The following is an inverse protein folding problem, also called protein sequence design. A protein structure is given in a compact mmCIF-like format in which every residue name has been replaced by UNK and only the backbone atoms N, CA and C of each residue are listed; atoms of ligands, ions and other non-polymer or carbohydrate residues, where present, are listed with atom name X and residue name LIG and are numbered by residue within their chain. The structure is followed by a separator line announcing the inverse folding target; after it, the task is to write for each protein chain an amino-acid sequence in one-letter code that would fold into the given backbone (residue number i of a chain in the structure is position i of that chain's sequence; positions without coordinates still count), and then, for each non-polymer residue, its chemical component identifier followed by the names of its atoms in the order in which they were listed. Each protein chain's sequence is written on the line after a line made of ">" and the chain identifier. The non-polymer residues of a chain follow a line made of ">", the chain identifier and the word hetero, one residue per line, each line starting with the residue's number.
data_IF_383688901749
#
_entry.id   IF_383688901749
#
_cell.length_a   1.000
_cell.length_b   1.000
_cell.length_c   1.000
_cell.angle_alpha   90.00
_cell.angle_beta   90.00
_cell.angle_gamma   90.00
#
_symmetry.space_group_name_H-M   'P 1'
#
loop_
_entity.id
_entity.type
_entity.pdbx_description
1 polymer ?
#
# COMPACT_ATOMS: atom_id res chain seq x y z
N UNK A 1 -11.20 10.09 -24.51
CA UNK A 1 -10.65 9.89 -22.90
C UNK A 1 -9.36 10.77 -23.14
N UNK A 2 -9.01 11.92 -21.95
CA UNK A 2 -7.87 12.94 -22.41
C UNK A 2 -6.96 11.75 -21.66
N UNK A 3 -5.64 12.33 -22.25
CA UNK A 3 -3.96 11.62 -21.54
C UNK A 3 -4.17 11.49 -19.88
N UNK A 4 -3.35 10.52 -19.41
CA UNK A 4 -3.50 10.28 -18.08
C UNK A 4 -2.08 11.15 -17.57
N UNK A 5 -2.16 11.45 -16.90
CA UNK A 5 -0.97 12.97 -16.29
C UNK A 5 0.05 12.19 -16.08
N UNK A 6 1.26 12.60 -16.78
CA UNK A 6 2.89 12.03 -16.39
C UNK A 6 2.94 11.24 -14.90
N UNK A 7 2.43 11.98 -14.00
CA UNK A 7 2.79 11.13 -12.80
C UNK A 7 2.04 9.54 -12.45
N UNK A 8 1.32 9.70 -13.12
CA UNK A 8 0.64 8.38 -13.32
C UNK A 8 0.96 7.11 -13.70
N UNK A 9 1.62 7.60 -15.42
CA UNK A 9 2.32 7.02 -15.94
C UNK A 9 3.99 6.38 -15.71
N UNK A 10 4.55 6.98 -15.45
CA UNK A 10 5.70 6.73 -14.96
C UNK A 10 5.69 6.07 -13.69
N UNK A 11 6.87 4.87 -13.79
CA UNK A 11 7.07 4.08 -12.49
C UNK A 11 7.83 4.74 -12.08
N UNK A 12 7.97 4.66 -10.68
CA UNK A 12 8.15 5.68 -9.15
C UNK A 12 7.72 5.40 -8.24
N UNK A 13 8.88 4.75 -7.12
CA UNK A 13 8.70 4.38 -5.95
C UNK A 13 6.92 4.94 -5.21
N UNK A 14 6.71 4.34 -4.08
CA UNK A 14 5.18 5.16 -3.94
C UNK A 14 5.77 6.50 -3.09
N UNK A 15 4.88 7.33 -2.80
CA UNK A 15 4.33 8.75 -2.58
C UNK A 15 5.81 9.48 -3.11
N UNK A 16 6.76 9.39 -4.13
CA UNK A 16 7.49 10.19 -5.16
C UNK A 16 6.55 11.10 -5.81
N UNK A 17 5.74 11.26 -6.23
CA UNK A 17 4.45 11.56 -6.70
C UNK A 17 2.96 12.00 -5.71
N UNK A 18 3.07 13.01 -5.08
CA UNK A 18 2.05 12.69 -3.99
C UNK A 18 0.95 14.32 -3.81
N UNK A 19 -0.36 13.88 -4.00
CA UNK A 19 -1.36 14.68 -3.76
C UNK A 19 -1.52 14.82 -2.45
N UNK A 20 -1.90 16.72 -1.79
CA UNK A 20 -1.76 16.29 -0.57
C UNK A 20 -3.60 17.54 -0.26
N UNK A 21 -4.41 16.83 0.49
CA UNK A 21 -5.53 17.47 1.02
C UNK A 21 -5.71 17.26 2.56
N UNK A 22 -6.83 18.51 2.98
CA UNK A 22 -7.29 18.39 3.88
C UNK A 22 -8.49 17.96 4.40
N UNK A 23 -9.11 17.20 5.42
CA UNK A 23 -10.31 16.76 5.85
C UNK A 23 -10.36 17.36 7.22
N UNK A 24 -11.80 17.74 7.12
CA UNK A 24 -12.52 18.63 8.75
C UNK A 24 -13.18 19.91 8.58
N UNK A 25 -12.93 20.72 9.72
CA UNK A 25 -12.76 20.25 10.88
C UNK A 25 -13.46 19.33 11.48
N UNK A 26 -13.31 18.18 12.30
CA UNK A 26 -13.36 17.35 13.07
C UNK A 26 -13.81 17.99 14.46
N UNK A 27 -14.57 17.54 16.04
CA UNK A 27 -14.40 17.67 17.38
C UNK A 27 -13.39 16.43 18.14
N UNK A 28 -12.35 16.56 18.72
CA UNK A 28 -12.17 15.88 19.39
C UNK A 28 -12.56 16.83 21.16
N UNK A 29 -12.53 15.62 22.08
CA UNK A 29 -12.81 15.73 23.36
C UNK A 29 -11.53 15.84 23.63
N UNK A 30 -11.04 16.84 25.04
CA UNK A 30 -9.89 16.42 26.15
C UNK A 30 -10.13 15.26 26.80
N UNK A 31 -9.46 14.12 26.93
CA UNK A 31 -9.60 13.14 27.55
C UNK A 31 -9.09 13.14 29.10
N UNK A 32 -8.72 14.26 29.57
CA UNK A 32 -8.22 14.61 31.19
C UNK A 32 -8.56 15.11 31.91
N UNK A 33 -9.93 16.25 31.57
CA UNK A 33 -10.52 17.14 32.36
C UNK A 33 -12.08 16.93 32.43
N UNK A 34 -12.81 17.07 33.83
CA UNK A 34 -14.42 16.68 33.55
C UNK A 34 -14.94 18.43 32.90
N UNK A 35 -14.46 19.51 32.49
CA UNK A 35 -14.97 20.32 31.47
C UNK A 35 -14.43 19.87 30.03
N UNK A 36 -15.65 19.93 29.50
CA UNK A 36 -15.64 19.46 28.02
C UNK A 36 -15.29 19.94 26.69
N UNK A 37 -14.17 20.85 27.12
CA UNK A 37 -14.17 21.77 25.88
C UNK A 37 -13.40 20.82 24.10
N UNK A 38 -14.37 20.93 24.01
CA UNK A 38 -14.29 20.41 22.13
C UNK A 38 -13.32 21.03 21.58
N UNK A 39 -11.75 20.52 21.04
CA UNK A 39 -10.80 21.14 19.80
C UNK A 39 -10.84 20.79 18.62
N UNK A 40 -10.92 21.90 17.65
CA UNK A 40 -11.09 21.35 16.23
C UNK A 40 -9.72 20.27 15.62
N UNK A 41 -9.96 19.29 15.40
CA UNK A 41 -8.86 18.79 14.66
C UNK A 41 -9.31 19.19 12.77
N UNK A 42 -8.30 18.32 12.16
CA UNK A 42 -8.39 18.50 10.95
C UNK A 42 -7.49 17.12 10.63
N UNK A 43 -7.67 16.07 9.53
CA UNK A 43 -6.19 15.28 8.90
C UNK A 43 -5.48 15.87 7.50
N UNK A 44 -4.45 15.44 7.72
CA UNK A 44 -3.93 15.83 6.55
C UNK A 44 -3.64 14.49 5.65
N UNK A 45 -4.53 14.36 4.39
CA UNK A 45 -4.40 13.08 3.64
C UNK A 45 -3.41 13.44 2.96
N UNK A 46 -2.21 12.48 2.77
CA UNK A 46 -1.37 12.03 1.48
C UNK A 46 -2.18 11.05 0.57
N UNK A 47 -1.89 11.21 -0.99
CA UNK A 47 -2.37 10.32 -1.55
C UNK A 47 -1.23 10.10 -2.68
N UNK A 48 -0.75 8.99 -3.22
CA UNK A 48 0.41 8.42 -4.21
C UNK A 48 -0.28 8.56 -5.29
N UNK A 49 0.26 9.64 -6.10
CA UNK A 49 -0.57 9.30 -7.49
C UNK A 49 -0.38 7.96 -8.62
N UNK A 50 1.15 7.13 -8.00
CA UNK A 50 1.01 6.39 -8.90
C UNK A 50 0.37 4.89 -8.64
N UNK A 51 0.48 4.92 -7.27
CA UNK A 51 0.04 3.67 -6.48
C UNK A 51 -1.09 3.71 -5.95
N UNK A 52 -2.05 4.32 -6.16
CA UNK A 52 -2.65 5.08 -5.09
C UNK A 52 -2.97 4.95 -3.98
N UNK A 53 -1.51 4.66 -3.15
CA UNK A 53 -1.57 4.84 -1.22
C UNK A 53 -2.25 5.67 -1.01
N UNK A 54 -2.77 5.77 0.21
CA UNK A 54 -3.12 6.87 1.19
C UNK A 54 -2.21 7.27 2.23
N UNK A 55 -2.28 8.22 3.31
CA UNK A 55 -1.61 7.59 4.43
C UNK A 55 -1.88 9.35 5.42
N UNK A 56 -2.72 9.06 6.30
CA UNK A 56 -3.17 10.12 7.23
C UNK A 56 -2.75 10.83 8.30
N UNK A 57 -2.42 11.58 8.67
CA UNK A 57 -2.07 12.27 10.21
C UNK A 57 -3.16 13.37 10.03
N UNK A 58 -3.07 13.27 11.60
CA UNK A 58 -3.95 13.83 12.64
C UNK A 58 -3.49 15.69 13.07
N UNK A 59 -3.67 16.77 12.74
CA UNK A 59 -3.31 17.52 13.31
C UNK A 59 -4.26 18.67 14.17
N UNK A 60 -3.97 19.53 14.72
CA UNK A 60 -4.82 20.17 15.65
C UNK A 60 -5.37 21.86 15.24
N UNK A 61 -4.50 22.03 14.49
CA UNK A 61 -4.80 22.79 13.10
C UNK A 61 -4.96 23.04 12.03
N UNK A 62 -4.87 24.38 11.22
CA UNK A 62 -4.58 24.48 9.80
C UNK A 62 -3.69 25.49 9.32
N UNK A 63 -2.70 25.57 10.80
CA UNK A 63 -1.49 26.42 10.20
C UNK A 63 -0.16 25.58 9.31
N UNK A 64 0.55 26.75 9.18
CA UNK A 64 1.59 26.29 7.84
C UNK A 64 2.57 25.09 9.10
N UNK A 65 2.57 25.67 10.63
CA UNK A 65 3.49 24.61 11.24
C UNK A 65 3.40 23.03 11.40
N UNK A 66 1.81 23.49 11.74
CA UNK A 66 0.72 22.05 11.94
C UNK A 66 0.78 21.18 10.57
N UNK A 67 0.83 21.67 9.50
CA UNK A 67 1.51 21.03 8.40
C UNK A 67 2.45 20.43 7.84
N UNK A 68 3.59 21.35 8.82
CA UNK A 68 5.08 20.54 8.32
C UNK A 68 5.09 19.71 9.10
N UNK A 69 4.60 19.86 10.53
CA UNK A 69 4.80 18.79 11.13
C UNK A 69 4.12 16.99 10.60
N UNK A 70 2.78 17.53 10.28
CA UNK A 70 2.31 16.31 9.65
C UNK A 70 3.33 16.04 8.74
N UNK A 71 3.90 16.70 7.82
CA UNK A 71 4.57 16.39 6.64
C UNK A 71 5.76 15.94 7.42
N UNK A 72 6.44 16.25 7.91
CA UNK A 72 7.77 15.23 8.37
C UNK A 72 7.20 14.09 8.92
N UNK A 73 6.56 13.89 9.82
CA UNK A 73 5.71 12.59 10.30
C UNK A 73 5.85 11.57 9.09
N UNK A 74 4.60 12.47 8.03
CA UNK A 74 4.80 11.28 6.83
C UNK A 74 5.75 11.14 6.29
N UNK A 75 7.05 11.68 5.70
CA UNK A 75 8.20 11.11 5.17
C UNK A 75 8.90 10.78 5.71
N UNK A 76 9.01 10.58 7.09
CA UNK A 76 9.62 9.74 7.85
C UNK A 76 9.35 8.37 7.60
N UNK A 77 8.26 8.13 7.44
CA UNK A 77 7.28 7.11 7.33
C UNK A 77 7.16 6.40 5.83
N UNK A 78 7.24 7.43 5.05
CA UNK A 78 7.20 6.95 3.66
C UNK A 78 8.09 7.45 2.65
N UNK A 79 9.13 8.10 3.30
CA UNK A 79 10.67 8.13 2.09
C UNK A 79 9.98 9.98 2.04
N UNK A 80 11.03 10.82 1.58
CA UNK A 80 10.45 11.80 1.34
C UNK A 80 10.52 12.32 -0.46
N UNK A 81 8.94 12.74 -0.65
CA UNK A 81 8.39 13.05 -1.80
C UNK A 81 9.36 13.76 -2.83
N UNK A 82 9.40 13.56 -4.19
CA UNK A 82 9.69 14.09 -5.29
C UNK A 82 9.00 15.64 -5.06
N UNK A 83 7.41 15.25 -5.85
CA UNK A 83 6.38 15.90 -6.15
C UNK A 83 5.54 16.07 -5.20
N UNK A 84 4.90 17.17 -5.02
CA UNK A 84 3.95 17.66 -4.13
C UNK A 84 2.73 18.11 -4.58
N UNK A 85 1.46 18.01 -4.85
CA UNK A 85 0.67 18.49 -5.42
C UNK A 85 -1.15 18.70 -4.11
N UNK A 86 -0.84 20.26 -4.12
CA UNK A 86 -2.14 20.39 -3.51
C UNK A 86 -2.70 21.69 -3.97
N UNK A 87 -3.96 22.25 -3.16
CA UNK A 87 -4.56 23.32 -3.89
C UNK A 87 -3.71 24.35 -2.91
N UNK A 88 -4.69 25.86 -3.73
CA UNK A 88 -3.81 27.07 -3.32
C UNK A 88 -3.87 27.91 -1.57
N UNK A 89 -4.44 27.01 -0.76
CA UNK A 89 -4.55 26.61 0.40
C UNK A 89 -3.37 27.63 1.17
N UNK A 90 -3.33 28.60 2.09
CA UNK A 90 -2.63 29.37 2.46
C UNK A 90 -1.16 28.42 3.45
N UNK A 91 -1.66 27.51 4.36
CA UNK A 91 -0.76 26.43 4.95
C UNK A 91 0.19 25.92 3.85
N UNK A 92 -0.25 25.48 2.89
CA UNK A 92 0.73 24.72 1.79
C UNK A 92 1.14 25.61 1.25
N UNK A 93 0.88 27.37 0.77
CA UNK A 93 1.40 28.65 0.09
C UNK A 93 2.88 28.32 1.20
N UNK A 94 2.31 28.42 2.54
CA UNK A 94 3.62 28.77 3.78
C UNK A 94 4.69 27.79 3.71
N UNK A 95 4.26 26.47 3.40
CA UNK A 95 5.01 25.26 3.75
C UNK A 95 6.20 24.97 2.88
N UNK A 96 5.46 25.45 1.76
CA UNK A 96 6.19 25.53 0.45
C UNK A 96 7.59 26.89 0.35
N UNK A 97 7.13 27.88 0.97
CA UNK A 97 8.02 28.87 1.32
C UNK A 97 8.88 28.54 2.61
N UNK A 98 8.96 27.98 3.37
CA UNK A 98 8.84 27.34 4.55
C UNK A 98 10.40 26.10 4.43
N UNK A 99 10.04 25.29 3.07
CA UNK A 99 10.49 24.44 2.92
C UNK A 99 11.61 24.58 1.60
N UNK A 100 11.55 25.71 0.52
CA UNK A 100 12.51 26.54 -0.08
C UNK A 100 13.41 27.66 0.63
N UNK A 101 12.98 28.10 2.01
CA UNK A 101 14.36 28.63 2.58
C UNK A 101 15.40 27.36 3.70
N UNK A 102 14.42 26.39 3.88
CA UNK A 102 15.53 25.27 4.15
C UNK A 102 16.84 24.83 3.57
N UNK A 103 16.13 24.62 1.74
CA UNK A 103 17.00 24.26 1.25
C UNK A 103 17.77 25.19 0.82
N UNK A 104 17.42 26.69 0.74
CA UNK A 104 18.82 27.83 0.86
C UNK A 104 19.74 27.37 1.43
N UNK A 105 19.03 27.86 2.59
CA UNK A 105 20.39 27.82 3.96
C UNK A 105 21.04 26.69 3.96
N UNK A 106 20.46 25.23 3.78
CA UNK A 106 21.30 24.15 3.53
C UNK A 106 22.58 24.45 2.42
N UNK A 107 21.99 24.80 1.35
CA UNK A 107 22.70 25.09 -0.10
C UNK A 107 23.79 25.93 0.08
N UNK A 108 23.54 27.11 1.13
CA UNK A 108 24.66 27.98 1.56
C UNK A 108 25.50 27.62 2.31
N UNK A 109 25.13 26.41 3.42
CA UNK A 109 25.78 26.03 4.33
C UNK A 109 26.87 24.57 4.10
N UNK A 110 26.18 24.24 3.31
CA UNK A 110 26.79 22.63 3.24
C UNK A 110 27.39 22.32 1.76
N UNK A 111 27.14 23.53 0.83
CA UNK A 111 27.41 23.47 -0.86
C UNK A 111 28.88 22.57 -1.27
N UNK A 112 29.92 22.91 -0.59
CA UNK A 112 31.02 21.99 -0.40
C UNK A 112 31.50 20.40 -0.72
N UNK A 113 30.43 20.33 0.82
CA UNK A 113 30.60 18.62 0.81
C UNK A 113 29.49 17.95 -0.14
N UNK A 114 28.77 18.09 -0.10
CA UNK A 114 27.69 17.60 -0.45
C UNK A 114 26.83 18.30 -1.84
N UNK A 115 27.20 18.73 -3.18
CA UNK A 115 26.63 19.75 -3.90
C UNK A 115 25.43 18.89 -4.77
N UNK A 116 25.55 17.20 -5.02
CA UNK A 116 24.66 16.85 -5.80
C UNK A 116 23.15 16.41 -4.34
N UNK A 117 23.86 15.85 -3.52
CA UNK A 117 22.22 15.08 -2.74
C UNK A 117 21.66 16.36 -2.99
N UNK A 118 21.89 17.57 -2.51
CA UNK A 118 20.66 18.77 -2.05
C UNK A 118 19.68 18.99 -3.20
N UNK A 119 20.33 18.86 -4.08
CA UNK A 119 19.99 19.34 -5.66
C UNK A 119 19.12 17.99 -6.23
N UNK A 120 19.40 16.75 -6.09
CA UNK A 120 18.86 15.67 -6.30
C UNK A 120 17.67 15.35 -5.03
N UNK A 121 17.36 15.77 -4.02
CA UNK A 121 16.36 15.46 -3.11
C UNK A 121 15.76 16.46 -3.40
N UNK A 122 15.68 17.77 -4.14
CA UNK A 122 14.91 19.11 -3.94
C UNK A 122 13.09 18.53 -4.22
N UNK A 123 12.73 18.86 -3.11
CA UNK A 123 10.88 18.82 -3.18
C UNK A 123 10.67 19.67 -4.44
N UNK A 124 10.05 19.10 -5.76
CA UNK A 124 9.24 20.49 -6.34
C UNK A 124 7.42 20.60 -5.88
N UNK A 125 7.19 21.79 -5.71
CA UNK A 125 5.28 21.71 -5.28
C UNK A 125 4.62 22.37 -6.45
N UNK A 126 3.65 21.68 -6.92
CA UNK A 126 2.37 21.93 -7.81
C UNK A 126 1.22 22.58 -7.28
N UNK A 127 0.92 23.51 -7.40
CA UNK A 127 -0.03 24.76 -6.69
C UNK A 127 -1.02 23.78 -8.41
N UNK A 128 -2.32 23.38 -7.38
CA UNK A 128 -3.28 23.22 -8.65
C UNK A 128 -4.66 24.39 -9.27
N UNK A 129 -4.61 24.94 -10.42
CA UNK A 129 -5.68 25.63 -9.95
C UNK A 129 -6.98 25.42 -9.78
N UNK A 130 -7.58 26.43 -8.99
CA UNK A 130 -9.13 26.40 -9.10
C UNK A 130 -9.93 25.80 -9.96
N UNK A 131 -11.02 24.85 -9.55
CA UNK A 131 -11.39 24.57 -10.54
C UNK A 131 -11.03 23.72 -12.17
N UNK A 132 -9.67 22.71 -11.54
CA UNK A 132 -8.85 22.21 -12.80
C UNK A 132 -9.47 20.55 -12.55
N UNK A 133 -10.54 19.88 -12.91
CA UNK A 133 -10.77 18.93 -12.99
C UNK A 133 -10.36 17.22 -13.20
N UNK A 134 -9.30 18.21 -15.23
CA UNK A 134 -8.77 17.25 -15.16
C UNK A 134 -7.54 16.36 -14.73
N UNK A 135 -6.36 17.19 -13.84
CA UNK A 135 -5.79 16.98 -12.92
C UNK A 135 -5.96 15.51 -11.66
N UNK A 136 -7.06 15.81 -11.17
CA UNK A 136 -7.64 15.32 -9.96
C UNK A 136 -8.27 14.34 -9.43
N UNK A 137 -9.00 13.33 -10.83
CA UNK A 137 -10.28 12.94 -10.87
C UNK A 137 -10.05 11.22 -9.71
N UNK A 138 -8.79 10.61 -9.56
CA UNK A 138 -8.01 9.39 -8.75
C UNK A 138 -7.68 10.08 -7.58
N UNK A 139 -7.41 11.35 -7.37
CA UNK A 139 -7.10 11.65 -6.30
C UNK A 139 -8.12 12.57 -5.56
N UNK A 140 -9.06 13.29 -5.87
CA UNK A 140 -9.90 13.89 -6.02
C UNK A 140 -11.23 12.67 -5.26
N UNK A 141 -11.28 11.76 -5.92
CA UNK A 141 -12.19 10.65 -5.75
C UNK A 141 -12.40 9.71 -4.08
N UNK A 142 -10.50 9.47 -4.27
CA UNK A 142 -10.26 9.31 -2.88
C UNK A 142 -10.26 9.57 -1.85
N UNK A 143 -10.29 11.02 -1.82
CA UNK A 143 -10.07 12.15 -0.66
C UNK A 143 -11.35 12.32 -0.88
N UNK A 144 -12.19 12.51 -1.50
CA UNK A 144 -14.03 12.18 -0.83
C UNK A 144 -14.61 10.81 -0.64
N UNK A 145 -13.84 10.06 -0.71
CA UNK A 145 -14.28 8.68 0.01
C UNK A 145 -14.18 8.96 1.42
N UNK A 146 -12.65 8.94 1.48
CA UNK A 146 -12.39 8.63 2.84
C UNK A 146 -13.19 10.17 3.59
N UNK A 147 -13.85 11.52 3.12
CA UNK A 147 -14.06 12.03 4.03
C UNK A 147 -15.37 11.62 4.42
N UNK A 148 -16.21 11.25 3.31
CA UNK A 148 -17.41 11.07 3.56
C UNK A 148 -17.82 9.55 4.60
N UNK A 149 -16.87 9.04 4.33
CA UNK A 149 -16.81 7.45 5.11
C UNK A 149 -16.69 8.43 6.71
N UNK A 150 -15.91 8.70 7.08
CA UNK A 150 -15.24 8.87 7.79
C UNK A 150 -16.19 9.83 8.91
N UNK A 151 -17.03 10.64 8.15
CA UNK A 151 -18.16 11.70 8.79
C UNK A 151 -19.57 11.25 8.82
N UNK A 152 -19.41 10.08 8.50
CA UNK A 152 -20.13 9.23 8.50
C UNK A 152 -20.32 8.12 10.20
N UNK A 153 -18.73 7.46 9.63
CA UNK A 153 -18.80 6.71 11.23
C UNK A 153 -18.51 7.21 12.41
N UNK A 154 -17.92 8.71 12.41
CA UNK A 154 -17.79 9.33 13.46
C UNK A 154 -19.44 10.08 14.06
N UNK A 155 -20.32 10.17 13.08
CA UNK A 155 -21.72 10.82 13.23
C UNK A 155 -21.70 12.12 14.31
N UNK A 156 -21.94 11.88 15.84
CA UNK A 156 -21.98 12.87 17.16
C UNK A 156 -21.11 12.42 18.24
N UNK A 157 -20.12 11.41 17.62
CA UNK A 157 -19.09 10.54 18.43
C UNK A 157 -17.75 11.94 18.95
N UNK A 158 -17.02 12.13 20.00
CA UNK A 158 -15.97 13.34 19.98
C UNK A 158 -14.95 11.90 20.38
N UNK A 159 -14.26 11.44 19.87
CA UNK A 159 -12.90 10.87 20.11
C UNK A 159 -11.69 11.88 20.94
N UNK A 160 -11.06 11.05 21.86
CA UNK A 160 -9.70 12.12 22.03
C UNK A 160 -8.29 12.02 21.42
N UNK A 161 -7.87 13.15 20.78
CA UNK A 161 -6.74 12.38 20.29
C UNK A 161 -5.84 11.54 19.73
N UNK A 162 -5.40 10.67 21.06
CA UNK A 162 -4.97 8.99 20.84
C UNK A 162 -5.67 8.02 20.04
N UNK A 163 -7.23 8.20 20.30
CA UNK A 163 -8.46 7.37 19.99
C UNK A 163 -8.80 7.67 18.67
N UNK A 164 -8.31 8.89 18.03
CA UNK A 164 -9.05 9.72 16.65
C UNK A 164 -7.79 8.93 15.88
N UNK A 165 -6.60 9.31 16.36
CA UNK A 165 -5.37 9.19 15.69
C UNK A 165 -5.24 7.35 15.51
N UNK A 166 -5.79 6.35 16.58
CA UNK A 166 -5.36 5.11 15.93
C UNK A 166 -6.85 4.60 15.29
N UNK A 167 -8.03 5.45 15.01
CA UNK A 167 -9.16 5.14 13.76
C UNK A 167 -8.08 5.52 12.75
N UNK A 168 -7.81 6.70 12.55
CA UNK A 168 -6.96 7.63 11.62
C UNK A 168 -6.39 5.81 10.63
N UNK A 169 -5.42 5.37 11.64
CA UNK A 169 -4.17 4.33 11.18
C UNK A 169 -4.78 3.38 10.80
N UNK A 170 -5.99 2.99 11.73
CA UNK A 170 -6.90 1.49 11.22
C UNK A 170 -7.74 1.72 9.71
N UNK A 171 -8.28 2.69 9.50
CA UNK A 171 -8.32 3.20 8.47
C UNK A 171 -7.69 3.40 7.04
N UNK A 172 -6.59 4.11 7.28
CA UNK A 172 -5.27 3.94 6.36
C UNK A 172 -5.53 2.50 5.91
N UNK A 173 -5.16 1.64 6.69
CA UNK A 173 -4.47 -0.19 6.69
C UNK A 173 -5.83 -0.46 6.13
N UNK A 174 -7.22 -0.43 6.12
CA UNK A 174 -8.35 -0.70 5.56
C UNK A 174 -8.40 0.15 3.66
N UNK A 175 -7.96 1.09 3.69
CA UNK A 175 -8.42 1.85 2.41
C UNK A 175 -6.87 1.11 1.50
N UNK A 176 -5.78 1.23 2.28
CA UNK A 176 -4.31 0.45 1.64
C UNK A 176 -4.79 -1.40 1.25
N UNK A 177 -5.74 -2.11 1.66
CA UNK A 177 -5.97 -3.19 1.47
C UNK A 177 -6.43 -3.84 0.52
N UNK A 178 -7.23 -2.28 -0.28
CA UNK A 178 -8.27 -2.72 -1.59
C UNK A 178 -7.75 -3.38 -2.93
N UNK A 179 -8.42 -4.51 -3.38
CA UNK A 179 -7.76 -5.28 -4.71
C UNK A 179 -7.53 -3.88 -5.42
N UNK A 180 -6.63 -3.90 -6.22
CA UNK A 180 -6.44 -3.30 -7.74
C UNK A 180 -6.53 -4.19 -8.67
N UNK A 181 -6.06 -5.12 -8.86
CA UNK A 181 -5.54 -6.31 -9.99
C UNK A 181 -5.16 -7.33 -9.68
N UNK A 182 -5.28 -8.65 -10.21
CA UNK A 182 -4.89 -9.77 -10.43
C UNK A 182 -3.24 -9.84 -9.67
N UNK A 183 -2.69 -10.50 -9.09
CA UNK A 183 -1.10 -10.07 -8.45
C UNK A 183 -0.63 -11.24 -9.68
N UNK A 184 -1.34 -12.41 -9.94
CA UNK A 184 -0.76 -12.94 -10.85
C UNK A 184 -1.83 -14.02 -11.92
N UNK A 185 -1.35 -14.28 -13.08
CA UNK A 185 -2.12 -14.75 -14.15
C UNK A 185 -2.12 -16.51 -13.58
N UNK A 186 -1.62 -17.00 -13.06
CA UNK A 186 -1.80 -18.49 -12.43
C UNK A 186 -3.14 -18.97 -12.08
N UNK A 187 -3.83 -19.22 -12.77
CA UNK A 187 -5.52 -19.82 -12.42
C UNK A 187 -5.65 -20.52 -10.86
N UNK A 188 -4.54 -20.97 -10.20
CA UNK A 188 -4.14 -21.52 -8.65
C UNK A 188 -4.48 -20.21 -7.54
N UNK A 189 -3.86 -19.26 -7.99
CA UNK A 189 -3.65 -17.66 -7.06
C UNK A 189 -4.88 -17.29 -7.30
N UNK A 190 -5.51 -16.64 -6.02
CA UNK A 190 -6.59 -16.17 -5.64
C UNK A 190 -5.89 -14.68 -4.92
N UNK A 191 -4.53 -14.23 -4.75
CA UNK A 191 -3.93 -13.20 -4.32
C UNK A 191 -4.17 -11.82 -5.74
N UNK A 192 -4.59 -10.93 -4.63
CA UNK A 192 -4.74 -9.23 -5.56
C UNK A 192 -3.67 -8.75 -5.44
N UNK A 193 -3.36 -7.70 -6.10
CA UNK A 193 -1.76 -6.41 -6.18
C UNK A 193 -2.95 -5.26 -4.82
N UNK A 194 -2.63 -5.38 -4.04
CA UNK A 194 -3.03 -3.84 -3.16
C UNK A 194 -1.96 -2.73 -3.17
N UNK A 195 -2.67 -1.71 -2.16
CA UNK A 195 -1.38 -0.33 -2.08
C UNK A 195 -0.55 -1.12 -1.31
N UNK A 196 -1.07 -1.53 0.01
CA UNK A 196 -0.46 -1.94 0.74
C UNK A 196 0.84 -3.23 0.22
N UNK A 197 0.63 -3.53 -0.47
CA UNK A 197 1.87 -4.20 -1.15
C UNK A 197 3.08 -3.51 -1.68
N UNK A 198 2.60 -2.06 -2.04
CA UNK A 198 3.46 -1.43 -2.55
C UNK A 198 4.80 -1.11 -0.89
N UNK A 199 3.56 -0.27 0.11
CA UNK A 199 3.90 -0.19 1.22
C UNK A 199 4.87 -0.92 1.98
N UNK A 200 4.39 -2.33 2.43
CA UNK A 200 4.84 -3.25 3.42
C UNK A 200 5.58 -4.31 2.26
N UNK A 201 5.79 -4.64 1.34
CA UNK A 201 5.99 -5.55 0.50
C UNK A 201 4.92 -6.99 0.46
N UNK A 202 3.75 -7.16 1.05
CA UNK A 202 2.69 -7.75 1.25
C UNK A 202 1.30 -7.10 1.29
N UNK A 203 0.46 -8.24 1.22
CA UNK A 203 -0.96 -7.86 1.76
C UNK A 203 -0.98 -7.28 3.16
N UNK A 204 -1.70 -5.91 3.31
CA UNK A 204 -2.35 -5.95 4.68
C UNK A 204 -3.20 -6.61 5.73
N UNK A 205 -2.95 -7.28 6.81
CA UNK A 205 -3.76 -8.20 7.15
C UNK A 205 -4.33 -7.65 8.77
N UNK A 206 -5.84 -7.72 9.13
CA UNK A 206 -5.93 -6.65 10.53
C UNK A 206 -5.26 -7.50 12.03
N UNK A 207 -5.91 -6.99 12.61
CA UNK A 207 -5.58 -7.85 13.96
C UNK A 207 -7.37 -8.43 13.78
N UNK A 208 -7.64 -9.74 14.17
CA UNK A 208 -9.18 -10.32 13.92
C UNK A 208 -10.01 -9.65 15.34
N UNK A 209 -10.79 -8.66 14.81
CA UNK A 209 -11.35 -8.52 15.07
C UNK A 209 -12.43 -8.74 16.26
N UNK A 210 -13.14 -8.18 17.47
CA UNK A 210 -14.13 -8.71 18.30
C UNK A 210 -15.56 -8.34 17.51
N UNK A 211 -16.23 -9.87 17.48
CA UNK A 211 -17.30 -9.67 16.61
C UNK A 211 -18.41 -8.82 17.58
N UNK A 212 -18.36 -7.43 18.43
CA UNK A 212 -19.28 -6.43 18.94
C UNK A 212 -19.90 -5.88 18.07
N UNK A 213 -20.23 -5.98 17.15
CA UNK A 213 -20.98 -4.68 16.26
C UNK A 213 -22.44 -5.03 16.69
N UNK A 214 -23.26 -5.76 17.34
CA UNK A 214 -24.45 -5.73 17.86
C UNK A 214 -24.62 -5.01 19.72
N UNK A 215 -23.93 -4.84 19.78
CA UNK A 215 -23.52 -4.43 21.41
C UNK A 215 -23.42 -2.59 21.32
N UNK A 216 -24.47 -2.42 21.86
CA UNK A 216 -24.79 -1.23 22.82
C UNK A 216 -23.44 -0.23 23.02
N UNK A 217 -23.42 0.82 22.40
CA UNK A 217 -21.88 1.56 22.37
C UNK A 217 -21.39 2.05 24.13
N UNK A 218 -23.05 2.45 24.57
CA UNK A 218 -22.89 2.51 26.36
C UNK A 218 -22.65 1.42 27.01
N UNK A 219 -22.86 0.31 26.67
CA UNK A 219 -21.72 -1.09 27.52
C UNK A 219 -20.93 -1.32 27.30
N UNK A 220 -19.71 -0.56 25.67
CA UNK A 220 -18.28 -1.25 25.30
C UNK A 220 -17.65 -0.41 26.12
N UNK A 221 -16.20 -0.82 26.86
CA UNK A 221 -15.29 -0.19 27.13
C UNK A 221 -14.59 0.84 25.72
N UNK A 222 -13.72 1.84 26.18
CA UNK A 222 -13.37 2.57 25.16
C UNK A 222 -12.82 1.84 23.73
N UNK A 223 -12.03 1.27 24.19
CA UNK A 223 -11.51 0.41 23.36
C UNK A 223 -12.47 -1.03 22.18
N UNK A 224 -13.09 -1.35 22.82
CA UNK A 224 -14.44 -2.06 21.82
C UNK A 224 -15.22 -0.69 21.24
N UNK A 225 -15.47 0.04 21.77
CA UNK A 225 -16.06 1.20 20.69
C UNK A 225 -15.22 2.05 19.67
N UNK A 226 -13.64 1.97 19.61
CA UNK A 226 -12.89 2.23 18.63
C UNK A 226 -12.87 0.83 17.45
N UNK A 227 -12.93 -0.15 17.61
CA UNK A 227 -13.23 -1.18 17.19
C UNK A 227 -14.43 -1.57 16.08
N UNK A 228 -15.72 -1.35 16.79
CA UNK A 228 -17.00 -0.80 15.90
C UNK A 228 -16.92 0.37 15.11
N UNK A 229 -16.16 1.27 15.80
CA UNK A 229 -16.23 1.83 14.34
C UNK A 229 -15.41 1.97 13.24
N UNK A 230 -14.25 1.05 12.87
CA UNK A 230 -13.39 0.90 12.32
C UNK A 230 -14.31 -0.41 11.53
N UNK A 231 -15.00 -1.11 11.89
CA UNK A 231 -16.32 -2.70 11.53
C UNK A 231 -16.91 -1.27 10.67
N UNK A 232 -17.59 -0.68 11.35
CA UNK A 232 -18.88 0.42 10.39
C UNK A 232 -17.56 1.05 9.84
N UNK A 233 -16.48 2.11 9.36
CA UNK A 233 -16.05 2.30 8.04
C UNK A 233 -16.01 1.31 7.31
N UNK A 234 -15.24 0.01 7.18
CA UNK A 234 -15.22 -0.91 6.71
C UNK A 234 -16.41 -1.60 5.75
N UNK A 235 -17.64 -1.78 6.22
CA UNK A 235 -18.99 -2.01 6.25
C UNK A 235 -19.54 -0.76 4.70
N UNK A 236 -19.63 0.24 5.26
CA UNK A 236 -20.07 1.53 4.46
C UNK A 236 -18.93 1.68 3.46
N UNK A 237 -17.75 1.55 3.41
CA UNK A 237 -16.53 2.09 2.77
C UNK A 237 -16.01 0.91 1.27
N UNK A 238 -16.48 -0.74 1.58
CA UNK A 238 -16.02 -1.77 1.00
C UNK A 238 -17.53 -1.93 0.51
N UNK A 239 -18.77 -1.66 0.80
CA UNK A 239 -20.02 -1.67 -0.32
C UNK A 239 -19.96 -0.49 -1.09
N UNK A 240 -19.99 0.68 -0.88
CA UNK A 240 -19.17 1.89 -1.59
C UNK A 240 -18.30 1.44 -3.26
N UNK A 241 -16.69 0.86 -2.31
CA UNK A 241 -16.21 0.32 -3.21
C UNK A 241 -16.25 -0.28 -4.54
N UNK A 242 -17.14 -1.63 -3.69
CA UNK A 242 -17.41 -2.37 -5.10
C UNK A 242 -18.51 -1.81 -5.84
N UNK A 243 -19.49 -1.36 -5.21
CA UNK A 243 -20.52 -0.54 -6.40
C UNK A 243 -19.78 0.55 -7.28
N UNK A 244 -18.99 0.94 -6.90
CA UNK A 244 -17.86 2.10 -8.01
C UNK A 244 -17.08 1.47 -8.16
N UNK A 245 -16.34 0.21 -8.53
CA UNK A 245 -16.30 -0.53 -9.75
C UNK A 245 -17.40 -1.21 -10.55
N UNK A 246 -18.31 -1.36 -10.57
CA UNK A 246 -19.66 -2.03 -11.07
C UNK A 246 -19.78 -0.57 -12.14
N UNK A 247 -20.06 0.41 -11.54
CA UNK A 247 -20.63 1.72 -12.24
C UNK A 247 -20.08 2.19 -13.72
N UNK A 248 -20.40 1.89 -14.59
CA UNK A 248 -20.11 1.75 -16.40
C UNK A 248 -19.86 3.01 -16.88
N UNK A 249 -19.04 3.31 -17.51
CA UNK A 249 -18.79 4.54 -17.87
C UNK A 249 -19.02 4.36 -18.96
N UNK A 250 -20.50 5.68 -19.41
CA UNK A 250 -21.29 5.52 -20.71
C UNK A 250 -20.98 4.81 -21.49
N UNK A 251 -22.63 4.33 -21.92
CA UNK A 251 -23.06 3.14 -22.88
C UNK A 251 -22.26 3.42 -24.71
N UNK A 252 -21.00 3.37 -24.69
CA UNK A 252 -20.43 3.43 -26.26
C UNK A 252 -19.67 2.78 -26.75
N UNK A 253 -19.29 1.60 -26.07
CA UNK A 253 -18.40 0.71 -26.49
C UNK A 253 -19.14 -0.64 -25.83
N UNK A 254 -18.95 -1.54 -26.64
CA UNK A 254 -19.38 -2.62 -26.41
C UNK A 254 -18.19 -3.39 -25.62
N UNK A 255 -18.46 -4.22 -24.24
CA UNK A 255 -17.65 -4.68 -23.63
C UNK A 255 -17.45 -6.26 -24.13
N UNK A 256 -16.13 -6.81 -23.70
CA UNK A 256 -15.69 -7.97 -23.97
C UNK A 256 -16.41 -8.65 -22.88
N UNK A 257 -17.15 -9.84 -22.75
CA UNK A 257 -17.71 -11.26 -22.14
C UNK A 257 -17.17 -11.43 -20.91
N UNK A 258 -17.33 -11.48 -19.87
CA UNK A 258 -16.51 -12.19 -18.73
C UNK A 258 -16.39 -13.84 -19.10
N UNK A 259 -15.19 -14.14 -18.78
CA UNK A 259 -14.05 -15.19 -19.53
C UNK A 259 -13.90 -15.66 -18.22
N UNK A 260 -13.84 -17.66 -18.38
CA UNK A 260 -13.02 -18.31 -17.59
C UNK A 260 -12.02 -17.52 -16.92
N UNK A 261 -11.49 -18.18 -15.38
CA UNK A 261 -10.46 -17.65 -15.22
C UNK A 261 -10.04 -16.27 -14.83
N UNK A 262 -10.91 -15.29 -15.07
CA UNK A 262 -10.82 -14.49 -14.37
C UNK A 262 -10.97 -14.18 -12.95
N UNK A 263 -10.33 -13.34 -12.36
CA UNK A 263 -10.70 -13.60 -10.49
C UNK A 263 -11.60 -12.17 -10.54
N UNK A 264 -12.30 -12.70 -9.78
CA UNK A 264 -13.39 -11.68 -9.64
C UNK A 264 -13.45 -11.20 -8.04
N UNK A 265 -14.04 -9.63 -7.24
CA UNK A 265 -14.30 -9.41 -5.95
C UNK A 265 -15.99 -10.27 -5.60
N UNK A 266 -16.13 -11.12 -4.75
CA UNK A 266 -17.70 -11.20 -4.52
C UNK A 266 -17.58 -10.34 -3.34
N UNK A 267 -19.30 -9.76 -3.80
CA UNK A 267 -20.39 -9.29 -3.00
C UNK A 267 -20.41 -9.94 -1.77
N UNK A 268 -20.05 -10.08 -0.32
CA UNK A 268 -20.67 -10.38 0.53
C UNK A 268 -20.65 -9.83 2.13
N UNK A 269 -21.81 -9.62 2.40
CA UNK A 269 -22.24 -9.27 3.91
C UNK A 269 -21.24 -9.65 5.14
N UNK A 270 -20.98 -8.81 6.09
CA UNK A 270 -20.64 -9.33 7.75
C UNK A 270 -18.74 -9.83 7.36
N UNK A 271 -18.33 -9.38 6.09
CA UNK A 271 -16.75 -9.64 6.19
C UNK A 271 -15.86 -8.83 7.20
N UNK A 272 -14.67 -9.29 7.75
CA UNK A 272 -13.77 -8.74 8.56
C UNK A 272 -12.89 -7.53 8.11
N UNK A 273 -13.00 -6.40 8.41
CA UNK A 273 -12.11 -5.36 8.04
C UNK A 273 -10.63 -5.99 7.01
N UNK A 274 -10.51 -5.74 6.19
CA UNK A 274 -9.54 -5.59 5.08
C UNK A 274 -9.44 -7.27 4.43
N UNK A 275 -10.56 -8.57 4.94
CA UNK A 275 -11.32 -9.24 4.06
C UNK A 275 -11.63 -8.92 2.90
N UNK A 276 -10.90 -9.41 1.68
CA UNK A 276 -11.79 -9.14 0.41
C UNK A 276 -12.20 -10.45 -0.12
N UNK A 277 -13.49 -10.85 -0.23
CA UNK A 277 -13.77 -12.00 -0.99
C UNK A 277 -13.50 -12.05 -1.92
N UNK A 278 -12.35 -12.95 -2.84
CA UNK A 278 -12.16 -12.97 -4.40
C UNK A 278 -12.51 -14.67 -4.49
N UNK A 279 -12.78 -14.84 -6.18
CA UNK A 279 -13.48 -15.75 -6.31
C UNK A 279 -12.37 -16.07 -7.85
N UNK A 280 -12.44 -17.10 -8.58
CA UNK A 280 -12.30 -17.04 -9.94
C UNK A 280 -13.14 -17.57 -10.61
N UNK A 281 -13.73 -16.92 -11.66
CA UNK A 281 -14.57 -18.05 -12.66
C UNK A 281 -14.10 -19.14 -13.07
N UNK A 282 -14.72 -20.39 -13.07
CA UNK A 282 -14.58 -21.65 -13.71
C UNK A 282 -15.06 -21.95 -14.39
N UNK A 283 -16.54 -21.56 -14.61
CA UNK A 283 -17.49 -21.45 -16.23
C UNK A 283 -18.17 -20.58 -16.87
N UNK A 284 -19.04 -19.95 -17.09
CA UNK A 284 -20.03 -19.19 -17.96
C UNK A 284 -20.89 -19.91 -18.80
N UNK A 285 -22.53 -19.25 -18.01
CA UNK A 285 -23.33 -19.38 -19.45
C UNK A 285 -23.61 -18.41 -20.23
N UNK A 286 -23.87 -18.42 -21.63
CA UNK A 286 -24.03 -17.53 -22.27
C UNK A 286 -25.40 -17.30 -22.21
N UNK A 287 -26.14 -16.08 -22.52
CA UNK A 287 -27.28 -16.02 -22.37
C UNK A 287 -28.11 -16.57 -23.37
N UNK A 288 -29.33 -15.95 -23.48
CA UNK A 288 -30.48 -16.13 -24.29
C UNK A 288 -30.07 -15.91 -25.90
N UNK A 289 -29.68 -14.74 -25.83
CA UNK A 289 -29.02 -13.74 -26.79
C UNK A 289 -27.56 -14.65 -27.49
N UNK A 290 -26.94 -15.25 -27.02
CA UNK A 290 -25.76 -15.78 -27.09
C UNK A 290 -24.88 -14.71 -27.19
N UNK A 291 -25.03 -13.70 -26.26
CA UNK A 291 -24.06 -12.50 -26.50
C UNK A 291 -23.65 -11.60 -25.65
N UNK A 292 -24.17 -12.09 -24.19
CA UNK A 292 -24.13 -11.66 -23.00
C UNK A 292 -24.14 -12.97 -21.62
N UNK A 293 -22.97 -13.05 -21.01
CA UNK A 293 -23.19 -13.90 -19.75
C UNK A 293 -24.01 -13.57 -19.00
N UNK A 294 -25.11 -14.55 -18.94
CA UNK A 294 -26.20 -13.87 -17.72
C UNK A 294 -26.30 -14.64 -16.21
N UNK A 295 -25.31 -16.04 -16.55
CA UNK A 295 -25.06 -16.54 -15.04
C UNK A 295 -23.34 -17.05 -14.55
N UNK A 296 -22.75 -16.94 -13.90
CA UNK A 296 -21.40 -17.93 -13.42
C UNK A 296 -22.05 -18.80 -12.75
N UNK A 297 -21.72 -19.98 -13.17
CA UNK A 297 -22.17 -21.22 -12.65
C UNK A 297 -21.21 -21.86 -11.29
N UNK A 298 -19.84 -21.34 -11.48
CA UNK A 298 -19.30 -21.66 -10.49
C UNK A 298 -17.96 -21.07 -10.13
N UNK A 299 -17.91 -20.69 -8.97
CA UNK A 299 -16.90 -19.84 -8.60
C UNK A 299 -15.69 -20.25 -7.79
N UNK A 300 -14.48 -20.72 -7.80
CA UNK A 300 -13.41 -21.67 -6.93
C UNK A 300 -13.52 -20.66 -5.86
N UNK A 301 -13.33 -21.10 -4.40
CA UNK A 301 -13.53 -20.02 -3.20
C UNK A 301 -12.38 -21.05 -2.45
N UNK A 302 -10.99 -20.27 -2.48
CA UNK A 302 -10.38 -20.63 -1.44
C UNK A 302 -10.84 -19.63 -0.61
N UNK A 303 -11.77 -20.57 0.32
CA UNK A 303 -11.54 -19.32 1.48
C UNK A 303 -10.50 -19.65 2.52
N UNK A 304 -9.84 -18.40 2.51
CA UNK A 304 -8.21 -18.80 3.71
C UNK A 304 -8.96 -19.04 5.01
N UNK A 305 -10.30 -20.29 5.41
CA UNK A 305 -10.12 -20.56 6.61
C UNK A 305 -9.17 -20.92 7.43
N UNK A 306 -8.81 -20.46 8.27
CA UNK A 306 -7.44 -20.70 8.62
C UNK A 306 -6.50 -21.82 8.13
N UNK A 307 -6.01 -22.16 7.39
CA UNK A 307 -4.72 -22.95 6.72
C UNK A 307 -4.09 -23.44 7.90
N UNK A 308 -3.96 -24.14 8.34
CA UNK A 308 -2.71 -24.52 8.92
C UNK A 308 -1.28 -23.83 8.95
N UNK A 309 -0.73 -23.27 9.54
CA UNK A 309 0.19 -21.99 9.08
C UNK A 309 1.40 -22.99 8.27
N UNK A 310 1.59 -24.18 8.61
CA UNK A 310 2.35 -24.85 7.91
C UNK A 310 2.08 -25.39 6.71
N UNK A 311 0.86 -25.57 6.02
CA UNK A 311 0.37 -26.06 4.89
C UNK A 311 0.47 -24.86 4.03
N UNK A 312 0.08 -23.02 4.45
CA UNK A 312 0.13 -22.02 3.78
C UNK A 312 1.93 -21.92 3.80
N UNK A 313 2.89 -21.99 4.46
CA UNK A 313 3.86 -21.52 4.59
C UNK A 313 5.19 -22.41 3.19
N UNK A 314 4.38 -24.25 3.49
CA UNK A 314 4.65 -24.93 2.32
C UNK A 314 4.15 -24.50 1.00
N UNK A 315 3.29 -24.47 1.02
CA UNK A 315 3.03 -23.89 -0.33
C UNK A 315 3.40 -22.46 -0.78
N UNK A 316 3.72 -21.84 -0.15
CA UNK A 316 4.31 -20.28 -0.27
C UNK A 316 5.66 -20.70 -0.77
N UNK A 317 6.36 -21.30 -0.19
CA UNK A 317 7.79 -22.08 -0.32
C UNK A 317 8.01 -22.74 -1.85
N UNK A 318 6.86 -23.53 -1.94
CA UNK A 318 6.79 -24.17 -3.42
C UNK A 318 6.36 -23.41 -4.35
N UNK A 319 5.68 -22.17 -4.14
CA UNK A 319 5.50 -21.04 -5.54
C UNK A 319 6.97 -20.52 -5.48
N UNK A 320 7.75 -20.01 -4.34
CA UNK A 320 9.05 -18.94 -4.75
C UNK A 320 9.60 -20.35 -4.99
N UNK A 321 9.95 -21.13 -5.25
CA UNK A 321 10.82 -22.26 -5.57
C UNK A 321 10.28 -22.56 -7.19
N UNK A 322 9.52 -22.80 -7.27
CA UNK A 322 8.82 -22.75 -8.74
C UNK A 322 9.43 -21.52 -9.61
N UNK A 323 9.07 -20.61 -9.19
CA UNK A 323 9.48 -19.09 -9.95
C UNK A 323 11.01 -18.57 -10.21
N UNK A 324 11.50 -19.23 -8.80
CA UNK A 324 13.17 -19.21 -8.75
C UNK A 324 13.47 -20.28 -9.52
N UNK A 325 13.30 -21.62 -9.89
CA UNK A 325 13.27 -22.69 -11.14
C UNK A 325 13.15 -22.11 -12.31
N UNK A 326 12.12 -20.99 -12.43
CA UNK A 326 11.88 -20.74 -13.61
C UNK A 326 12.54 -19.34 -14.12
N UNK A 327 13.55 -18.83 -13.21
CA UNK A 327 14.22 -17.86 -13.59
C UNK A 327 15.76 -18.19 -13.87
N UNK A 328 15.92 -19.28 -14.70
CA UNK A 328 17.12 -20.18 -15.10
C UNK A 328 17.60 -19.32 -16.04
N UNK A 329 17.19 -18.69 -16.80
CA UNK A 329 17.81 -17.71 -17.64
C UNK A 329 18.40 -16.62 -16.99
N UNK A 330 17.69 -15.81 -16.13
CA UNK A 330 18.33 -15.03 -15.42
C UNK A 330 19.75 -15.15 -14.37
N UNK A 331 19.77 -16.26 -14.16
CA UNK A 331 20.98 -16.73 -13.51
C UNK A 331 22.06 -17.17 -14.10
N UNK A 332 21.68 -17.82 -15.39
CA UNK A 332 22.76 -18.61 -16.43
C UNK A 332 22.63 -17.70 -17.91
N UNK A 333 22.10 -16.27 -17.77
CA UNK A 333 22.96 -15.11 -18.72
C UNK A 333 24.19 -14.66 -18.47
N UNK A 334 25.08 -14.72 -19.87
CA UNK A 334 26.05 -14.51 -20.07
C UNK A 334 25.57 -12.39 -20.25
N UNK A 335 24.73 -12.01 -20.35
CA UNK A 335 24.96 -10.54 -21.03
C UNK A 335 23.65 -9.89 -20.29
N UNK A 336 23.76 -10.30 -18.98
CA UNK A 336 23.54 -9.04 -18.03
C UNK A 336 24.41 -8.31 -17.62
N UNK A 337 24.10 -7.08 -17.95
CA UNK A 337 25.07 -5.85 -17.35
C UNK A 337 25.59 -5.90 -15.59
N UNK A 338 26.26 -5.44 -15.61
CA UNK A 338 27.01 -5.40 -14.58
C UNK A 338 26.41 -4.58 -13.22
N UNK A 339 25.36 -4.20 -13.38
CA UNK A 339 24.76 -3.51 -12.24
C UNK A 339 23.69 -4.08 -12.34
N UNK A 340 22.95 -4.92 -12.86
CA UNK A 340 21.98 -6.29 -12.58
C UNK A 340 22.62 -7.08 -12.33
N UNK A 341 23.89 -7.26 -12.00
CA UNK A 341 24.27 -8.38 -11.14
C UNK A 341 24.84 -8.12 -9.49
N UNK A 342 24.64 -6.89 -9.78
CA UNK A 342 25.52 -6.07 -8.46
C UNK A 342 23.66 -6.11 -7.83
N UNK A 343 23.19 -5.38 -8.30
CA UNK A 343 21.36 -5.76 -7.61
C UNK A 343 21.11 -7.21 -7.27
N UNK A 344 20.99 -7.96 -8.16
CA UNK A 344 20.97 -9.53 -7.29
C UNK A 344 21.64 -9.90 -6.19
N UNK A 345 23.14 -9.27 -6.22
CA UNK A 345 23.98 -10.02 -5.34
C UNK A 345 23.64 -8.84 -3.95
N UNK A 346 23.45 -8.17 -4.23
CA UNK A 346 22.74 -6.87 -3.02
C UNK A 346 21.36 -6.83 -2.24
N UNK A 347 19.98 -7.64 -3.50
CA UNK A 347 19.22 -7.87 -2.47
C UNK A 347 18.23 -9.46 -2.40
N UNK A 348 19.09 -10.29 -3.17
CA UNK A 348 18.36 -11.36 -3.51
C UNK A 348 19.33 -12.60 -2.62
N UNK A 349 20.64 -12.91 -2.55
CA UNK A 349 21.59 -13.25 -1.67
C UNK A 349 21.88 -13.12 -0.23
N UNK A 350 21.44 -11.85 0.00
CA UNK A 350 21.76 -11.45 1.63
C UNK A 350 20.41 -11.76 2.72
N UNK A 351 19.21 -12.15 1.44
CA UNK A 351 17.84 -11.95 2.16
C UNK A 351 17.76 -13.81 2.28
N UNK A 352 18.56 -14.42 1.32
CA UNK A 352 18.69 -16.22 0.91
C UNK A 352 19.76 -16.68 2.48
N UNK A 353 20.98 -15.94 2.55
CA UNK A 353 21.90 -15.94 3.59
C UNK A 353 21.38 -15.52 5.01
N UNK A 354 20.23 -14.71 5.51
CA UNK A 354 19.72 -14.15 6.16
C UNK A 354 18.89 -15.03 7.18
N UNK A 355 18.37 -15.69 5.95
CA UNK A 355 17.71 -17.15 6.48
C UNK A 355 18.34 -18.34 7.39
N UNK A 356 19.50 -18.11 7.00
CA UNK A 356 20.13 -18.76 7.49
C UNK A 356 20.50 -18.14 9.24
N UNK A 357 20.86 -17.32 9.36
CA UNK A 357 21.23 -17.04 10.72
C UNK A 357 19.99 -17.43 12.04
N UNK A 358 18.74 -17.79 11.46
CA UNK A 358 17.42 -18.42 12.30
C UNK A 358 17.46 -19.53 12.44
N UNK A 359 18.54 -20.18 11.07
CA UNK A 359 18.71 -22.12 11.27
C UNK A 359 19.49 -22.69 12.46
N UNK A 360 19.16 -23.16 12.88
CA UNK A 360 20.41 -24.06 14.08
C UNK A 360 21.20 -24.98 12.71
N UNK A 361 22.11 -24.19 12.25
CA UNK A 361 23.30 -24.99 11.04
C UNK A 361 23.85 -26.42 12.04
N UNK A 362 23.47 -27.49 11.37
CA UNK A 362 24.47 -28.84 11.47
C UNK A 362 25.54 -28.53 11.21
N UNK A 363 26.70 -29.18 11.16
CA UNK A 363 27.77 -28.75 10.84
C UNK A 363 28.06 -29.49 9.41
N UNK A 364 27.70 -30.60 9.27
CA UNK A 364 27.30 -30.80 7.46
C UNK A 364 26.81 -29.66 7.04
N UNK A 365 25.79 -28.98 6.84
CA UNK A 365 24.70 -27.53 6.39
C UNK A 365 25.93 -26.85 6.20
N UNK A 366 26.61 -26.01 7.19
CA UNK A 366 27.25 -25.21 7.32
C UNK A 366 28.85 -25.65 6.34
N UNK A 367 29.25 -26.97 6.27
CA UNK A 367 30.11 -27.32 5.55
C UNK A 367 29.54 -27.13 4.28
N UNK A 368 28.65 -27.63 3.60
CA UNK A 368 28.19 -27.07 2.19
C UNK A 368 28.32 -25.68 1.67
N UNK A 369 27.39 -25.09 2.33
CA UNK A 369 27.51 -23.63 2.76
C UNK A 369 28.70 -23.42 2.22
N UNK A 370 29.58 -23.54 3.40
CA UNK A 370 30.95 -23.11 2.93
C UNK A 370 31.79 -23.45 1.67
N UNK A 371 31.67 -24.81 1.28
CA UNK A 371 31.89 -25.33 -0.03
C UNK A 371 31.24 -24.93 -1.22
N UNK A 372 30.15 -24.32 -1.09
CA UNK A 372 29.55 -23.19 -2.36
C UNK A 372 29.62 -22.24 -2.12
N UNK A 373 29.68 -21.69 -1.20
CA UNK A 373 30.87 -19.98 -1.01
C UNK A 373 32.27 -19.98 -1.57
N UNK A 374 33.39 -21.29 -1.25
CA UNK A 374 34.49 -21.31 -1.81
C UNK A 374 34.53 -21.56 -2.88
N UNK A 375 33.50 -22.25 -4.28
CA UNK A 375 33.55 -22.34 -5.19
C UNK A 375 32.98 -21.09 -6.26
N UNK A 376 31.91 -20.41 -5.50
CA UNK A 376 31.67 -19.73 -6.12
C UNK A 376 32.63 -18.37 -6.13
N UNK A 377 33.74 -18.33 -5.07
CA UNK A 377 34.64 -17.45 -5.37
C UNK A 377 35.87 -17.61 -6.07
N UNK A 378 36.42 -19.21 -5.81
CA UNK A 378 37.48 -19.34 -7.12
C UNK A 378 36.80 -19.27 -8.09
N UNK A 379 35.67 -19.40 -8.52
CA UNK A 379 34.67 -19.06 -10.10
C UNK A 379 35.00 -17.81 -10.33
N UNK A 380 34.63 -16.67 -9.37
CA UNK A 380 34.92 -15.24 -9.27
C UNK A 380 36.45 -15.14 -9.70
N UNK A 381 37.18 -15.30 -9.39
CA UNK A 381 38.52 -14.97 -9.54
C UNK A 381 39.10 -15.83 -10.47
N UNK A 382 38.62 -16.61 -11.32
CA UNK A 382 39.09 -17.34 -12.68
C UNK A 382 39.82 -18.75 -11.84
N UNK A 383 40.02 -18.71 -10.21
CA UNK A 383 41.52 -19.82 -9.97
C UNK A 383 40.30 -21.32 -10.17
N UNK A 384 41.10 -22.41 -11.17
CA UNK A 384 40.83 -23.19 -11.47
C UNK A 384 41.14 -24.36 -10.11
N UNK A 385 40.01 -25.28 -9.26
CA UNK A 385 41.07 -26.01 -8.70
C UNK A 385 41.82 -27.27 -9.49
N UNK A 386 43.08 -27.38 -9.51
CA UNK A 386 43.90 -28.44 -9.32
C UNK A 386 44.96 -28.16 -8.30
N UNK A 387 44.82 -29.21 -7.66
CA UNK A 387 45.43 -30.39 -6.41
C UNK A 387 47.35 -29.75 -6.23
N UNK A 388 46.85 -29.28 -5.07
CA UNK A 388 48.33 -29.36 -4.37
C UNK A 388 48.31 -30.34 -3.10
N UNK A 389 48.12 -31.94 -3.94
CA UNK A 389 48.79 -33.28 -2.73
C UNK A 389 49.40 -33.89 -3.05
N UNK A 390 50.94 -33.24 -2.47
CA UNK A 390 52.31 -33.46 -2.63
C UNK A 390 53.31 -32.91 -1.91
N UNK A 391 53.38 -32.88 -0.39
CA UNK A 391 54.43 -32.87 0.20
C UNK A 391 54.17 -33.50 1.38
#
# INVERSE_FOLDING_TARGET
>A
MGSLPKPRVVPSRPFYYCGVDYAGPYLLKDGKTRNRVKIKAYVCIFICLSTRAVHAELVTDLSTEGFLNAFKRFVSRRGLCGHVFSDNATNFVGSNNELLKLCQVVRDSVNEKYPNYFSEHRITWHFIPPKSPHHGGTWESAVRSFKHHLKRVLGDNHLNFENFYTLLTQIEAILNSRPILPLTNDLSDLEALTPGHFLIGESLIAVPPSNDIDIPANRLRHFKHLQQLVQRFWSLWSKDYLNSLQQRSKWQTRQENVKEGILVLLKEDNEPPMRWPLGRIVSVHPGSDNLLVEQVSSIKYLVKDACDPKTEILAKIEQARRTFASMKTLFSSRDLSLELHILLRCYIFPVFIYGAESWTLNQTLGNRINAFEMYLYCRMLGISWMTESDQ
#
